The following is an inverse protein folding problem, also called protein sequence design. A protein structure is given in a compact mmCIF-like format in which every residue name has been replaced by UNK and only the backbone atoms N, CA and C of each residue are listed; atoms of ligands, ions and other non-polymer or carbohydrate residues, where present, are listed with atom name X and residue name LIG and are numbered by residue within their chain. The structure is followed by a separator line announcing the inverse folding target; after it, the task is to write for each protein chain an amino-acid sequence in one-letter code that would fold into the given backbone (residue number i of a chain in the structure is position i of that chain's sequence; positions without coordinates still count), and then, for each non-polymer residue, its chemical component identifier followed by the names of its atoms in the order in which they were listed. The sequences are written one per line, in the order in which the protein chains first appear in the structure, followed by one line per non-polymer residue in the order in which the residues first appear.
data_IF_718429329472
#
_entry.id   IF_718429329472
#
_cell.length_a   1.000
_cell.length_b   1.000
_cell.length_c   1.000
_cell.angle_alpha   90.00
_cell.angle_beta   90.00
_cell.angle_gamma   90.00
#
_symmetry.space_group_name_H-M   'P 1'
#
loop_
_entity.id
_entity.type
_entity.pdbx_description
1 polymer ?
#
# COMPACT_ATOMS: atom_id res chain seq x y z
N UNK A 1 1.99 19.05 -16.18
CA UNK A 1 1.25 18.07 -15.46
C UNK A 1 1.85 17.91 -14.05
N UNK A 2 1.40 18.25 -13.39
CA UNK A 2 1.80 18.25 -12.05
C UNK A 2 2.30 16.89 -11.57
N UNK A 3 3.36 16.58 -11.46
CA UNK A 3 4.15 15.08 -11.03
C UNK A 3 3.97 14.96 -9.79
N UNK A 4 3.15 13.65 -9.30
CA UNK A 4 2.38 13.74 -8.23
C UNK A 4 3.64 13.09 -7.72
N UNK A 5 4.93 13.84 -7.00
CA UNK A 5 5.70 13.11 -6.07
C UNK A 5 4.75 12.53 -4.83
N UNK A 6 5.26 10.91 -5.86
CA UNK A 6 4.46 10.00 -4.58
C UNK A 6 5.80 10.05 -3.39
N UNK A 7 5.45 10.89 -2.41
CA UNK A 7 6.41 10.53 -1.12
C UNK A 7 6.90 9.09 -0.88
N UNK A 8 8.08 9.64 -0.55
CA UNK A 8 9.27 8.14 -0.25
C UNK A 8 8.33 7.33 0.60
N UNK A 9 8.15 6.43 0.05
CA UNK A 9 7.37 5.08 1.01
C UNK A 9 7.77 4.70 2.11
N UNK A 10 6.76 4.61 3.27
CA UNK A 10 6.72 4.68 5.05
C UNK A 10 8.00 3.37 4.85
N UNK A 11 8.50 3.11 6.14
CA UNK A 11 9.37 1.98 6.39
C UNK A 11 8.83 0.73 5.95
N UNK A 12 7.51 0.92 6.70
CA UNK A 12 7.08 -0.61 6.12
C UNK A 12 6.94 -0.81 4.85
N UNK A 13 6.74 0.02 4.12
CA UNK A 13 6.37 -0.18 2.86
C UNK A 13 7.74 -0.94 1.89
N UNK A 14 9.26 -0.25 2.30
CA UNK A 14 10.49 -0.93 2.02
C UNK A 14 10.50 -2.72 2.03
N UNK A 15 9.93 -2.98 3.40
CA UNK A 15 10.10 -4.36 3.92
C UNK A 15 8.96 -5.36 3.50
N UNK A 16 7.96 -4.72 3.01
CA UNK A 16 6.89 -5.47 2.24
C UNK A 16 7.63 -5.76 0.79
N UNK A 17 7.89 -4.05 0.01
CA UNK A 17 8.70 -4.25 -0.82
C UNK A 17 9.48 -5.51 -1.32
N UNK A 18 10.54 -5.53 -0.57
CA UNK A 18 12.01 -6.14 -0.23
C UNK A 18 11.68 -7.89 -0.16
N UNK A 19 10.04 -8.17 0.42
CA UNK A 19 9.66 -9.58 0.51
C UNK A 19 9.06 -10.21 -0.75
N UNK A 20 8.77 -8.95 -1.88
CA UNK A 20 8.24 -8.97 -2.93
C UNK A 20 6.64 -8.61 -2.82
N UNK A 21 6.61 -7.98 -2.31
CA UNK A 21 5.04 -7.27 -2.00
C UNK A 21 5.08 -6.51 -2.84
N UNK A 22 4.07 -6.20 -3.94
CA UNK A 22 3.69 -4.82 -4.58
C UNK A 22 2.53 -4.07 -3.91
N UNK A 23 2.87 -3.08 -3.34
CA UNK A 23 2.10 -1.70 -3.38
C UNK A 23 0.76 -1.64 -5.01
N UNK A 24 -0.75 -1.54 -4.13
CA UNK A 24 -1.68 -1.22 -5.21
C UNK A 24 -2.46 0.30 -4.44
N UNK A 25 -2.66 0.48 -3.80
CA UNK A 25 -3.18 1.37 -3.44
C UNK A 25 -3.38 2.01 -1.85
N UNK A 26 -3.64 2.90 -1.68
CA UNK A 26 -4.43 3.60 -0.24
C UNK A 26 -5.56 4.06 -0.16
N UNK A 27 -6.74 3.86 0.70
CA UNK A 27 -7.91 3.88 1.11
C UNK A 27 -8.48 3.39 2.61
N UNK A 28 -9.41 4.18 2.25
CA UNK A 28 -10.20 3.66 3.77
C UNK A 28 -10.53 2.66 4.05
N UNK A 29 -10.93 2.28 4.43
CA UNK A 29 -11.34 0.67 5.15
C UNK A 29 -12.16 -0.29 4.15
N UNK A 30 -12.94 0.86 3.96
CA UNK A 30 -14.23 0.04 3.23
C UNK A 30 -13.43 -0.33 1.74
N UNK A 31 -13.10 0.57 1.12
CA UNK A 31 -12.30 0.29 -0.17
C UNK A 31 -11.42 -0.46 -0.18
N UNK A 32 -10.40 -0.92 1.01
CA UNK A 32 -9.24 -1.96 1.23
C UNK A 32 -9.78 -3.27 1.44
N UNK A 33 -10.69 -3.51 1.62
CA UNK A 33 -11.46 -4.59 2.13
C UNK A 33 -12.64 -5.21 0.73
N UNK A 34 -12.82 -3.99 -0.12
CA UNK A 34 -12.97 -4.27 -1.77
C UNK A 34 -12.01 -4.73 -2.04
N UNK A 35 -11.08 -3.99 -2.28
CA UNK A 35 -9.76 -4.57 -2.64
C UNK A 35 -8.99 -6.16 -2.34
N UNK A 36 -9.46 -6.36 -1.32
CA UNK A 36 -8.60 -7.22 -0.81
C UNK A 36 -8.98 -8.76 -1.14
N UNK A 37 -10.61 -8.85 -0.98
CA UNK A 37 -11.54 -9.66 -1.16
C UNK A 37 -11.33 -10.14 -2.84
N UNK A 38 -11.33 -9.15 -3.97
CA UNK A 38 -10.96 -9.38 -5.34
C UNK A 38 -9.96 -9.37 -5.62
N UNK A 39 -8.83 -9.44 -5.06
CA UNK A 39 -7.41 -9.88 -5.16
C UNK A 39 -7.54 -11.05 -4.50
N UNK A 40 -8.12 -11.58 -3.61
CA UNK A 40 -7.50 -12.98 -2.70
C UNK A 40 -8.69 -13.94 -4.10
N UNK A 41 -9.84 -13.27 -4.68
CA UNK A 41 -10.46 -14.01 -5.46
C UNK A 41 -10.40 -14.18 -6.80
N UNK A 42 -8.70 -13.53 -7.29
CA UNK A 42 -7.68 -13.54 -8.35
C UNK A 42 -6.94 -14.76 -8.41
N UNK A 43 -6.81 -15.12 -6.75
CA UNK A 43 -5.57 -15.69 -6.24
C UNK A 43 -4.59 -15.38 -5.58
N UNK A 44 -4.59 -14.04 -5.83
CA UNK A 44 -3.74 -12.93 -4.98
C UNK A 44 -3.30 -13.29 -3.71
N UNK A 45 -1.92 -13.30 -2.98
CA UNK A 45 -1.77 -13.34 -1.36
C UNK A 45 -2.26 -11.35 -1.10
N UNK A 46 -2.75 -11.19 -0.09
CA UNK A 46 -2.94 -10.22 0.01
C UNK A 46 -2.65 -9.42 2.03
N UNK A 47 -1.80 -8.38 1.81
CA UNK A 47 -1.54 -7.77 2.86
C UNK A 47 -1.94 -6.00 3.15
N UNK A 48 -2.64 -6.35 3.90
CA UNK A 48 -3.50 -4.73 4.69
C UNK A 48 -2.31 -4.28 5.79
N UNK A 49 -2.08 -3.07 5.39
CA UNK A 49 -1.02 -2.46 6.47
C UNK A 49 -2.02 -0.84 6.90
N UNK A 50 -2.47 -0.82 8.56
CA UNK A 50 -3.17 0.30 8.37
C UNK A 50 -1.66 1.89 9.01
N UNK A 51 -1.86 2.26 8.31
CA UNK A 51 -1.48 3.69 8.33
C UNK A 51 -1.44 4.61 9.67
N UNK A 52 -0.58 4.78 10.49
CA UNK A 52 -0.68 5.51 11.76
C UNK A 52 -0.35 6.91 11.36
N UNK A 53 -1.26 8.11 12.13
CA UNK A 53 -0.62 9.43 11.26
C UNK A 53 0.05 10.08 11.53
N UNK A 54 1.41 9.20 12.63
CA UNK A 54 2.73 9.60 11.74
C UNK A 54 3.69 9.14 10.97
N UNK A 55 3.08 8.41 9.93
CA UNK A 55 3.70 7.93 8.41
C UNK A 55 2.59 9.09 7.63
N UNK A 56 1.94 9.84 7.60
CA UNK A 56 1.79 11.06 6.41
C UNK A 56 2.77 12.00 6.99
N UNK A 57 3.25 12.53 5.45
CA UNK A 57 3.61 13.33 5.28
C UNK A 57 3.34 14.88 5.94
N UNK A 58 4.22 15.45 6.82
CA UNK A 58 3.99 17.11 6.98
C UNK A 58 3.37 18.06 6.14
N UNK A 59 3.61 17.63 4.67
CA UNK A 59 3.17 18.45 4.21
C UNK A 59 1.28 18.31 3.82
N UNK A 60 0.83 17.19 4.40
CA UNK A 60 -0.40 16.66 4.64
C UNK A 60 -1.12 18.19 5.30
N UNK A 61 -0.83 18.36 6.18
CA UNK A 61 -1.55 19.33 7.11
C UNK A 61 -1.92 19.01 8.23
N UNK A 62 -3.35 19.26 8.11
CA UNK A 62 -4.28 18.76 9.27
C UNK A 62 -5.00 17.43 9.11
N UNK A 63 -5.13 17.17 7.51
CA UNK A 63 -5.08 15.69 6.87
C UNK A 63 -5.43 14.65 7.63
N UNK A 64 -4.02 14.25 8.46
CA UNK A 64 -3.79 12.90 9.40
C UNK A 64 -4.68 13.40 10.45
N UNK A 65 -5.26 14.32 10.83
CA UNK A 65 -6.22 14.97 12.01
C UNK A 65 -7.71 14.65 12.12
N UNK A 66 -7.68 15.30 10.89
CA UNK A 66 -9.39 15.10 9.78
C UNK A 66 -9.81 13.53 9.15
N UNK A 67 -8.72 12.81 9.14
CA UNK A 67 -8.89 11.43 8.81
C UNK A 67 -8.81 10.83 10.06
N UNK A 68 -9.32 10.92 10.73
CA UNK A 68 -9.46 10.00 12.13
C UNK A 68 -9.86 8.60 11.80
N UNK A 69 -10.16 8.11 9.84
CA UNK A 69 -10.46 6.87 10.06
C UNK A 69 -9.22 5.97 9.57
N UNK A 70 -9.22 4.86 10.12
CA UNK A 70 -7.70 4.31 9.73
C UNK A 70 -7.90 3.63 8.18
N UNK A 71 -6.92 4.99 7.65
CA UNK A 71 -6.77 4.38 6.25
C UNK A 71 -5.74 3.44 6.24
N UNK A 72 -5.09 2.57 5.27
CA UNK A 72 -4.88 1.18 4.88
C UNK A 72 -4.13 1.33 3.72
N UNK A 73 -3.28 0.18 3.58
CA UNK A 73 -2.53 0.34 2.29
C UNK A 73 -2.67 -1.09 1.60
N UNK A 74 -3.38 -1.07 1.00
CA UNK A 74 -3.49 -2.54 0.15
C UNK A 74 -1.98 -3.63 -0.86
N UNK A 75 -1.47 -4.27 -0.36
CA UNK A 75 -0.20 -4.54 -0.97
C UNK A 75 -0.67 -6.53 -1.55
N UNK A 76 -0.30 -6.75 -2.53
CA UNK A 76 -0.79 -7.80 -2.66
C UNK A 76 0.71 -8.67 -3.40
N UNK A 77 0.92 -9.72 -3.58
CA UNK A 77 1.78 -10.60 -3.89
C UNK A 77 1.33 -11.81 -4.80
N UNK A 78 1.62 -12.41 -5.57
CA UNK A 78 1.31 -13.63 -7.22
C UNK A 78 1.71 -14.73 -6.36
N UNK A 79 0.67 -15.67 -6.11
CA UNK A 79 0.89 -16.45 -5.45
C UNK A 79 2.07 -17.56 -6.37
N UNK A 80 3.09 -17.90 -5.86
CA UNK A 80 4.12 -18.48 -6.02
C UNK A 80 5.27 -17.48 -6.91
N UNK A 81 5.51 -16.30 -6.97
CA UNK A 81 6.20 -15.08 -7.31
C UNK A 81 7.13 -15.02 -6.04
N UNK A 82 8.16 -15.77 -6.00
CA UNK A 82 9.15 -15.67 -5.14
C UNK A 82 9.43 -14.40 -5.98
N UNK A 83 10.58 -13.22 -4.56
CA UNK A 83 10.80 -12.19 -4.69
C UNK A 83 11.49 -11.69 -5.97
N UNK A 84 11.45 -10.92 -6.51
CA UNK A 84 11.64 -10.77 -8.43
C UNK A 84 12.91 -10.17 -8.40
N UNK A 85 13.80 -11.32 -8.41
CA UNK A 85 14.98 -10.29 -9.46
C UNK A 85 14.83 -10.82 -10.50
N UNK A 86 14.63 -9.19 -11.77
CA UNK A 86 14.66 -9.06 -12.43
C UNK A 86 13.70 -8.47 -13.48
N UNK A 87 14.21 -7.28 -13.52
CA UNK A 87 13.99 -6.02 -14.65
C UNK A 87 15.34 -6.11 -15.55
N UNK A 88 14.57 -6.60 -16.63
CA UNK A 88 15.09 -6.38 -17.99
C UNK A 88 14.34 -6.46 -19.35
N UNK A 89 14.45 -5.36 -19.39
CA UNK A 89 14.42 -4.34 -20.79
C UNK A 89 15.51 -3.18 -21.05
#
# INVERSE_FOLDING_TARGET
MPEHEQPSPPKADRDLISQGWERRFMGDPSRVEEGKELYESMGFEVQVVLMAPSEFPTACGDCPDLVCEEYAILYTRKPGEAPQSGFVV
#
